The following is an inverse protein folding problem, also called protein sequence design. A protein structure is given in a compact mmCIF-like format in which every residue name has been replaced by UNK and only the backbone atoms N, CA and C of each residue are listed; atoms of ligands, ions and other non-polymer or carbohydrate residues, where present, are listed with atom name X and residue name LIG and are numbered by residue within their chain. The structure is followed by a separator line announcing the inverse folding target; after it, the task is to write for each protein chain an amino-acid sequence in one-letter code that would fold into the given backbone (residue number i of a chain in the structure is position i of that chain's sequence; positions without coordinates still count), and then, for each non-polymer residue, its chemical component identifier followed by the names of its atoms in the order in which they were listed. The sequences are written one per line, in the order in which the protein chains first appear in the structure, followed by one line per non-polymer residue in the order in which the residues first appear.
data_IF_689764236890
#
_entry.id   IF_689764236890
#
_cell.length_a   1.000
_cell.length_b   1.000
_cell.length_c   1.000
_cell.angle_alpha   90.00
_cell.angle_beta   90.00
_cell.angle_gamma   90.00
#
_symmetry.space_group_name_H-M   'P 1'
#
loop_
_entity.id
_entity.type
_entity.pdbx_description
1 polymer ?
#
# COMPACT_ATOMS: atom_id res chain seq x y z
N UNK A 1 -18.94 -38.90 -37.77
CA UNK A 1 -18.79 -37.12 -38.51
C UNK A 1 -19.00 -36.25 -37.10
N UNK A 2 -20.47 -36.69 -37.02
CA UNK A 2 -20.94 -35.51 -36.09
C UNK A 2 -20.45 -35.80 -34.50
N UNK A 3 -19.86 -36.71 -33.82
CA UNK A 3 -18.99 -36.76 -32.55
C UNK A 3 -17.66 -36.38 -32.30
N UNK A 4 -17.69 -35.76 -33.51
CA UNK A 4 -15.70 -35.12 -33.32
C UNK A 4 -15.77 -33.72 -33.38
N UNK A 5 -16.79 -33.04 -34.29
CA UNK A 5 -17.26 -32.02 -34.39
C UNK A 5 -17.65 -31.48 -32.55
N UNK A 6 -18.59 -31.88 -32.12
CA UNK A 6 -19.13 -31.87 -30.45
C UNK A 6 -18.22 -31.77 -29.42
N UNK A 7 -17.36 -32.50 -29.99
CA UNK A 7 -16.03 -32.68 -28.87
C UNK A 7 -14.91 -31.42 -28.38
N UNK A 8 -14.71 -31.11 -29.96
CA UNK A 8 -14.08 -29.94 -30.34
C UNK A 8 -15.00 -28.78 -30.12
N UNK A 9 -15.92 -28.67 -30.20
CA UNK A 9 -17.10 -27.26 -30.00
C UNK A 9 -16.91 -27.41 -28.32
N UNK A 10 -16.94 -28.11 -27.69
CA UNK A 10 -16.59 -28.83 -26.05
C UNK A 10 -15.47 -28.13 -25.51
N UNK A 11 -14.40 -28.64 -26.55
CA UNK A 11 -13.54 -28.28 -25.92
C UNK A 11 -12.83 -26.36 -25.97
N UNK A 12 -13.02 -25.96 -27.31
CA UNK A 12 -13.46 -24.47 -27.37
C UNK A 12 -14.10 -23.61 -26.67
N UNK A 13 -14.95 -24.24 -25.90
CA UNK A 13 -16.44 -23.71 -25.20
C UNK A 13 -15.38 -23.83 -23.84
N UNK A 14 -14.47 -24.73 -23.27
CA UNK A 14 -14.00 -25.11 -22.04
C UNK A 14 -12.96 -23.72 -21.82
N UNK A 15 -11.92 -23.64 -23.74
CA UNK A 15 -10.80 -22.51 -23.39
C UNK A 15 -11.28 -21.36 -23.51
N UNK A 16 -12.66 -21.33 -23.22
CA UNK A 16 -13.34 -19.69 -23.35
C UNK A 16 -13.26 -19.29 -21.53
N UNK A 17 -13.77 -20.29 -21.04
CA UNK A 17 -13.88 -20.37 -19.53
C UNK A 17 -12.45 -20.40 -18.89
N UNK A 18 -11.18 -20.51 -19.13
CA UNK A 18 -9.81 -21.01 -18.58
C UNK A 18 -9.22 -19.25 -18.65
N UNK A 19 -9.68 -18.10 -18.97
CA UNK A 19 -8.48 -16.77 -18.74
C UNK A 19 -9.55 -15.52 -18.38
N UNK A 20 -10.52 -15.91 -17.45
CA UNK A 20 -10.89 -14.63 -16.89
C UNK A 20 -10.36 -15.51 -15.39
N UNK A 21 -9.36 -14.69 -15.49
CA UNK A 21 -8.08 -14.91 -13.83
C UNK A 21 -9.22 -13.73 -13.53
N UNK A 22 -9.79 -13.97 -12.70
CA UNK A 22 -10.18 -13.16 -11.75
C UNK A 22 -9.28 -12.64 -10.16
N UNK A 23 -8.61 -12.15 -10.98
CA UNK A 23 -8.05 -11.30 -9.45
C UNK A 23 -8.33 -10.99 -8.42
N UNK A 24 -8.64 -11.05 -7.15
CA UNK A 24 -8.92 -10.93 -5.60
C UNK A 24 -8.62 -9.52 -5.66
N UNK A 25 -9.90 -8.72 -5.72
CA UNK A 25 -9.61 -7.08 -5.56
C UNK A 25 -8.79 -6.88 -4.71
N UNK A 26 -8.91 -7.60 -3.41
CA UNK A 26 -7.60 -7.07 -2.10
C UNK A 26 -6.33 -7.57 -2.51
N UNK A 27 -6.30 -8.32 -3.78
CA UNK A 27 -4.69 -8.60 -4.06
C UNK A 27 -4.20 -7.66 -5.06
N UNK A 28 -4.86 -6.78 -5.93
CA UNK A 28 -5.37 -6.06 -6.73
C UNK A 28 -5.08 -4.54 -5.92
N UNK A 29 -5.63 -4.15 -5.05
CA UNK A 29 -5.27 -2.88 -4.08
C UNK A 29 -4.30 -3.12 -3.42
N UNK A 30 -3.95 -4.41 -2.95
CA UNK A 30 -2.52 -4.52 -2.07
C UNK A 30 -1.60 -4.28 -2.99
N UNK A 31 -1.54 -4.00 -4.20
CA UNK A 31 -0.39 -4.06 -5.12
C UNK A 31 -0.16 -3.20 -6.15
N UNK A 32 -1.34 -2.25 -5.77
CA UNK A 32 -1.35 -1.63 -6.71
C UNK A 32 -0.28 -0.32 -7.00
N UNK A 33 0.11 0.10 -7.39
CA UNK A 33 0.70 1.76 -7.95
C UNK A 33 0.15 2.83 -6.48
N UNK A 34 0.83 3.07 -5.71
CA UNK A 34 0.70 4.11 -4.69
C UNK A 34 0.50 5.29 -5.39
N UNK A 35 -0.49 6.21 -5.09
CA UNK A 35 0.01 8.05 -5.64
C UNK A 35 1.08 8.86 -5.06
N UNK A 36 1.24 9.56 -5.56
CA UNK A 36 2.29 11.08 -4.43
C UNK A 36 1.89 11.35 -3.16
N UNK A 37 0.45 11.48 -3.43
CA UNK A 37 -0.17 11.78 -2.06
C UNK A 37 0.13 10.38 -1.13
N UNK A 38 -0.21 9.43 -1.35
CA UNK A 38 -0.26 7.95 -0.46
C UNK A 38 1.45 7.70 0.24
N UNK A 39 2.27 7.84 -1.40
CA UNK A 39 3.95 8.07 -1.16
C UNK A 39 4.35 8.97 0.50
N UNK A 40 3.73 10.14 0.24
CA UNK A 40 4.00 11.25 1.42
C UNK A 40 3.68 10.74 2.55
N UNK A 41 2.54 10.02 2.42
CA UNK A 41 1.86 9.58 4.08
C UNK A 41 3.09 8.62 4.55
N UNK A 42 3.05 7.80 3.68
CA UNK A 42 4.30 6.52 3.96
C UNK A 42 5.77 7.29 4.01
N UNK A 43 6.00 8.13 3.90
CA UNK A 43 7.66 8.66 3.91
C UNK A 43 6.89 9.78 5.57
N UNK A 44 5.94 10.64 5.74
CA UNK A 44 5.61 10.68 7.25
C UNK A 44 5.89 9.95 8.08
N UNK A 45 5.48 8.48 7.79
CA UNK A 45 4.67 7.85 9.08
C UNK A 45 5.93 7.01 9.16
N UNK A 46 6.72 6.52 8.19
CA UNK A 46 8.34 6.28 8.87
C UNK A 46 8.60 7.38 9.46
N UNK A 47 9.03 8.62 8.91
CA UNK A 47 9.98 9.09 9.73
C UNK A 47 9.68 9.85 11.23
N UNK A 48 8.11 9.63 11.56
CA UNK A 48 7.08 10.15 12.49
C UNK A 48 7.71 8.31 13.61
N UNK A 49 7.88 6.98 12.67
CA UNK A 49 8.36 5.56 13.73
C UNK A 49 9.64 5.64 14.09
N UNK A 50 10.35 6.33 13.58
CA UNK A 50 11.60 6.09 13.14
C UNK A 50 12.09 7.31 14.52
N UNK A 51 11.90 8.27 14.79
CA UNK A 51 11.83 9.10 15.50
C UNK A 51 11.41 8.42 16.59
N UNK A 52 10.11 7.72 16.79
CA UNK A 52 9.85 7.09 18.23
C UNK A 52 10.98 5.68 18.76
N UNK A 53 11.30 5.28 17.69
CA UNK A 53 12.35 4.45 17.89
C UNK A 53 13.79 4.96 18.93
N UNK A 54 13.95 5.95 17.89
CA UNK A 54 14.96 6.82 18.52
C UNK A 54 15.02 7.57 19.89
N UNK A 55 13.93 7.87 20.24
CA UNK A 55 13.28 8.30 21.89
C UNK A 55 13.77 7.69 22.76
N UNK A 56 13.94 6.12 22.56
CA UNK A 56 14.07 5.61 23.66
C UNK A 56 16.08 5.68 24.16
N UNK A 57 16.21 6.30 23.54
CA UNK A 57 17.96 6.14 23.15
C UNK A 57 18.62 7.02 24.24
N UNK A 58 18.19 8.57 23.73
CA UNK A 58 18.41 9.59 24.39
C UNK A 58 17.63 10.89 24.71
N UNK A 59 17.40 11.44 26.06
CA UNK A 59 16.21 12.01 26.36
C UNK A 59 17.03 13.54 26.07
N UNK A 60 18.08 13.75 26.24
CA UNK A 60 18.58 15.38 25.55
C UNK A 60 18.79 15.91 24.51
N UNK A 61 18.84 14.70 23.68
CA UNK A 61 18.77 14.99 21.79
C UNK A 61 17.22 14.94 21.41
N UNK A 62 16.26 15.09 22.10
CA UNK A 62 14.83 14.70 21.89
C UNK A 62 13.97 15.81 21.55
N UNK A 63 14.79 16.50 21.85
CA UNK A 63 13.56 17.97 21.93
C UNK A 63 13.92 18.88 20.53
N UNK A 64 15.44 18.56 20.01
CA UNK A 64 16.05 19.23 18.80
C UNK A 64 15.42 18.13 17.59
N UNK A 65 15.61 17.17 17.76
CA UNK A 65 14.89 16.12 16.88
C UNK A 65 13.61 16.00 16.50
N UNK A 66 12.90 16.49 17.67
CA UNK A 66 11.46 16.98 17.81
C UNK A 66 11.04 18.30 16.82
N UNK A 67 12.12 19.16 16.92
CA UNK A 67 11.55 20.38 16.00
C UNK A 67 11.97 20.19 14.99
N UNK A 68 13.36 19.03 14.20
CA UNK A 68 12.99 19.28 13.04
C UNK A 68 12.25 18.07 12.18
N UNK A 69 11.91 17.16 12.89
CA UNK A 69 10.63 16.74 12.65
C UNK A 69 9.12 17.19 12.22
N UNK A 70 8.90 18.43 13.47
CA UNK A 70 7.92 18.76 12.88
C UNK A 70 7.97 19.86 11.92
N UNK A 71 9.56 20.50 11.65
CA UNK A 71 9.79 20.86 10.38
C UNK A 71 9.88 20.55 8.67
N UNK A 72 9.89 19.20 9.19
CA UNK A 72 9.66 18.25 7.91
C UNK A 72 8.53 17.93 7.56
N UNK A 73 7.79 17.41 8.74
CA UNK A 73 5.95 17.39 8.34
C UNK A 73 5.50 18.36 8.28
N UNK A 74 4.47 18.72 6.86
CA UNK A 74 3.45 19.50 6.37
C UNK A 74 2.09 18.77 7.26
N UNK A 75 1.75 19.01 8.49
CA UNK A 75 0.51 18.56 9.20
C UNK A 75 -0.50 18.86 8.35
N UNK A 76 -0.60 19.94 7.91
CA UNK A 76 -1.82 21.01 6.86
C UNK A 76 -2.09 19.77 5.43
N UNK A 77 -0.83 19.85 5.29
CA UNK A 77 -1.25 18.75 3.88
C UNK A 77 -1.53 17.32 3.90
N UNK A 78 -0.61 16.79 5.30
CA UNK A 78 -1.25 15.15 5.68
C UNK A 78 -2.68 15.29 6.29
N UNK A 79 -2.74 16.03 6.74
CA UNK A 79 -4.66 16.40 7.22
C UNK A 79 -5.09 15.97 6.00
N UNK A 80 -5.09 16.86 5.58
CA UNK A 80 -6.22 17.37 3.72
C UNK A 80 -5.55 15.78 2.87
N UNK A 81 -4.66 15.32 2.93
CA UNK A 81 -4.40 13.91 1.73
C UNK A 81 -5.47 12.95 2.96
N UNK A 82 -5.13 12.82 3.86
CA UNK A 82 -5.99 11.70 4.59
C UNK A 82 -7.82 11.94 4.86
N UNK A 83 -8.39 13.41 4.64
CA UNK A 83 -9.60 13.36 4.61
C UNK A 83 -9.85 13.21 2.86
N UNK A 84 -8.82 13.34 2.33
CA UNK A 84 -9.28 13.24 0.85
C UNK A 84 -9.02 11.87 0.55
N UNK A 85 -8.25 10.75 0.68
CA UNK A 85 -8.41 9.35 0.74
C UNK A 85 -9.31 8.58 1.43
N UNK A 86 -9.17 9.04 2.79
CA UNK A 86 -10.99 8.39 3.58
C UNK A 86 -12.04 8.24 2.57
N UNK A 87 -12.08 9.20 1.64
CA UNK A 87 -12.98 8.76 0.71
C UNK A 87 -13.10 7.45 -0.24
N UNK A 88 -12.58 6.80 -0.06
CA UNK A 88 -11.95 5.40 -0.43
C UNK A 88 -11.09 4.22 0.12
N UNK A 89 -11.93 3.88 1.40
CA UNK A 89 -11.07 3.48 2.48
C UNK A 89 -10.36 1.81 1.75
N UNK A 90 -10.83 1.24 0.93
CA UNK A 90 -10.21 0.24 0.16
C UNK A 90 -8.49 0.13 -0.26
N UNK A 91 -8.20 1.48 -0.85
CA UNK A 91 -7.35 2.03 -1.18
C UNK A 91 -5.87 1.88 0.27
N UNK A 92 -7.00 1.99 1.29
CA UNK A 92 -5.34 2.00 2.21
C UNK A 92 -4.58 1.07 2.64
N UNK A 93 -5.40 -0.24 1.83
CA UNK A 93 -4.98 -1.92 2.11
C UNK A 93 -3.62 -1.67 1.36
N UNK A 94 -3.29 -1.00 -0.08
CA UNK A 94 -1.98 -0.50 -0.62
C UNK A 94 -0.77 0.13 0.07
N UNK A 95 -1.50 1.40 0.92
CA UNK A 95 -0.66 2.31 1.80
C UNK A 95 -0.06 1.20 2.88
N UNK A 96 -0.91 0.54 3.66
CA UNK A 96 -0.89 -0.45 4.97
C UNK A 96 0.45 -1.15 4.54
N UNK A 97 0.10 -2.31 3.32
CA UNK A 97 0.92 -3.55 2.77
C UNK A 97 2.54 -2.54 2.58
N UNK A 98 2.29 -1.59 2.01
CA UNK A 98 3.78 -0.56 1.67
C UNK A 98 4.45 -0.74 2.95
N UNK A 99 3.88 0.11 4.44
CA UNK A 99 4.50 0.25 5.59
C UNK A 99 4.70 -0.99 5.78
N UNK A 100 4.32 -1.90 5.53
CA UNK A 100 4.49 -3.51 6.50
C UNK A 100 6.07 -3.85 5.91
N UNK A 101 5.60 -3.47 4.53
CA UNK A 101 7.06 -3.96 3.27
C UNK A 101 8.33 -3.56 3.62
N UNK A 102 8.18 -2.00 4.11
CA UNK A 102 9.26 -1.12 4.29
C UNK A 102 9.56 -2.07 5.96
N UNK A 103 8.99 -1.90 6.58
CA UNK A 103 9.07 -2.25 8.59
C UNK A 103 9.69 -3.63 7.89
N UNK A 104 9.65 -4.62 7.57
CA UNK A 104 9.94 -5.98 6.89
C UNK A 104 11.26 -5.83 6.97
N UNK A 105 11.78 -5.00 5.52
CA UNK A 105 12.59 -4.54 5.04
C UNK A 105 13.89 -4.14 5.91
N UNK A 106 13.63 -3.17 6.94
CA UNK A 106 14.56 -2.44 8.39
C UNK A 106 14.65 -3.54 9.36
N UNK A 107 14.36 -4.33 9.66
CA UNK A 107 14.18 -5.36 10.78
C UNK A 107 15.13 -6.58 10.49
N UNK A 108 15.92 -6.36 8.80
CA UNK A 108 16.47 -7.63 8.56
C UNK A 108 18.06 -7.00 8.37
#
# INVERSE_FOLDING_TARGET
MFRESLVVILILLASLFVSCENIDPVEKEKNRILTENESVLIDYYMKITEFEKNLHDKEAAKNEKLTDLKSEIDTLKAKKIIEEENMDPERWIGVLNRIQKLQTLKER
#
